data_IF_451278061802
#
_entry.id   IF_451278061802
#
_cell.length_a   1.000
_cell.length_b   1.000
_cell.length_c   1.000
_cell.angle_alpha   90.00
_cell.angle_beta   90.00
_cell.angle_gamma   90.00
#
_symmetry.space_group_name_H-M   'P 1'
#
loop_
_entity.id
_entity.type
_entity.pdbx_description
1 polymer ?
#
# COMPACT_ATOMS: atom_id res chain seq x y z
N UNK A 1 0.84 19.41 10.66
CA UNK A 1 0.34 19.70 11.88
C UNK A 1 -0.35 21.31 12.11
N UNK A 2 0.58 22.42 11.87
CA UNK A 2 0.11 23.66 11.96
C UNK A 2 -0.29 23.96 11.06
N UNK A 3 -1.04 23.76 9.49
CA UNK A 3 -1.59 24.26 9.05
C UNK A 3 -2.32 23.38 8.41
N UNK A 4 -2.90 22.06 8.68
CA UNK A 4 -3.63 20.86 8.45
C UNK A 4 -4.62 19.98 9.46
N UNK A 5 -4.90 19.31 9.49
CA UNK A 5 -5.40 18.30 10.62
C UNK A 5 -4.47 17.12 10.90
N UNK A 6 -4.73 17.30 12.00
CA UNK A 6 -4.04 16.23 12.79
C UNK A 6 -4.85 14.96 13.46
N UNK A 7 -4.56 13.82 13.45
CA UNK A 7 -5.76 12.77 13.88
C UNK A 7 -4.29 12.06 15.02
N UNK A 8 -5.02 12.09 16.69
CA UNK A 8 -3.88 11.60 17.46
C UNK A 8 -4.65 10.52 18.15
N UNK A 9 -6.26 10.14 17.45
CA UNK A 9 -6.70 9.09 17.93
C UNK A 9 -6.85 7.97 16.43
N UNK A 10 -5.67 7.70 15.40
CA UNK A 10 -5.81 6.45 14.48
C UNK A 10 -4.79 5.46 15.03
N UNK A 11 -5.48 4.46 15.05
CA UNK A 11 -5.06 3.02 15.24
C UNK A 11 -4.59 2.71 14.03
N UNK A 12 -3.69 1.25 14.13
CA UNK A 12 -3.34 0.29 13.07
C UNK A 12 -4.70 -0.46 13.19
N UNK A 13 -4.82 -1.16 12.08
CA UNK A 13 -6.01 -1.59 11.89
C UNK A 13 -5.97 -3.16 12.62
N UNK A 14 -4.90 -3.14 12.98
CA UNK A 14 -4.93 -4.77 14.09
C UNK A 14 -3.22 -4.68 14.35
N UNK A 15 -3.29 -5.61 15.55
CA UNK A 15 -1.49 -5.40 16.00
C UNK A 15 -0.85 -6.72 15.37
N UNK A 16 0.28 -5.98 14.37
CA UNK A 16 0.56 -6.90 13.00
C UNK A 16 1.67 -6.09 12.89
N UNK A 17 2.36 -6.51 11.52
CA UNK A 17 3.46 -5.65 10.79
C UNK A 17 2.96 -5.68 9.38
N UNK A 18 3.53 -4.83 8.45
CA UNK A 18 3.37 -4.02 7.22
C UNK A 18 2.14 -4.74 6.79
N UNK A 19 2.10 -6.48 5.65
CA UNK A 19 1.26 -6.98 5.06
C UNK A 19 -0.44 -6.70 5.55
N UNK A 20 -0.43 -7.30 7.22
CA UNK A 20 -1.97 -7.18 7.19
C UNK A 20 -2.47 -5.92 7.07
N UNK A 21 -1.15 -4.79 7.50
CA UNK A 21 -2.29 -2.97 7.04
C UNK A 21 -2.07 -2.86 6.15
N UNK A 22 -1.72 -3.22 4.87
CA UNK A 22 -1.43 -3.18 3.48
C UNK A 22 -2.67 -3.78 3.07
N UNK A 23 -3.00 -4.95 3.31
CA UNK A 23 -4.14 -5.66 3.00
C UNK A 23 -5.45 -4.69 3.60
N UNK A 24 -5.49 -4.51 4.74
CA UNK A 24 -6.88 -3.10 5.70
C UNK A 24 -6.60 -2.37 4.37
N UNK A 25 -5.51 -1.24 4.35
CA UNK A 25 -5.55 -0.19 3.18
C UNK A 25 -6.32 -0.43 2.02
N UNK A 26 -6.25 -1.80 1.55
CA UNK A 26 -7.00 -1.70 0.16
C UNK A 26 -8.17 -2.81 -0.16
N UNK A 27 -8.53 -3.22 1.33
CA UNK A 27 -9.85 -3.96 1.16
C UNK A 27 -10.77 -4.34 2.39
N UNK A 28 -9.75 -3.47 3.25
CA UNK A 28 -10.86 -3.51 5.14
C UNK A 28 -10.60 -4.59 5.78
N UNK A 29 -9.72 -6.09 4.61
CA UNK A 29 -9.55 -6.85 5.72
C UNK A 29 -8.10 -7.55 5.16
N UNK A 30 -7.99 -8.47 6.02
CA UNK A 30 -6.27 -9.69 6.26
C UNK A 30 -6.89 -10.72 6.61
N UNK A 31 -6.43 -11.98 5.41
CA UNK A 31 -7.54 -12.71 5.44
C UNK A 31 -6.13 -14.16 4.64
N UNK A 32 -6.57 -15.60 5.16
CA UNK A 32 -5.95 -16.24 4.60
C UNK A 32 -7.51 -17.43 4.23
N UNK A 33 -6.88 -17.81 2.44
CA UNK A 33 -8.02 -18.65 1.84
C UNK A 33 -7.44 -19.89 1.51
N UNK A 34 -8.01 -21.08 1.49
CA UNK A 34 -7.81 -22.59 1.70
C UNK A 34 -7.65 -21.75 -0.49
N UNK A 35 -8.57 -21.27 -0.97
CA UNK A 35 -8.85 -21.26 -2.73
C UNK A 35 -9.15 -20.20 -2.80
N UNK A 36 -8.27 -19.55 -3.76
CA UNK A 36 -7.96 -17.97 -4.19
C UNK A 36 -9.60 -17.93 -5.24
N UNK A 37 -9.94 -18.52 -5.87
CA UNK A 37 -10.96 -18.48 -6.65
C UNK A 37 -12.32 -18.47 -5.78
N UNK A 38 -12.09 -19.02 -4.31
CA UNK A 38 -13.79 -18.99 -3.67
C UNK A 38 -13.43 -18.31 -2.48
N UNK A 39 -14.13 -16.78 -2.52
CA UNK A 39 -14.13 -16.43 -1.18
C UNK A 39 -14.54 -16.57 0.09
N UNK A 40 -15.38 -17.70 -0.39
CA UNK A 40 -16.24 -18.41 1.32
C UNK A 40 -14.95 -19.44 1.70
N UNK A 41 -13.60 -19.13 1.07
CA UNK A 41 -12.94 -20.28 1.86
C UNK A 41 -11.75 -19.37 2.44
N UNK A 42 -11.94 -18.08 2.39
CA UNK A 42 -10.79 -16.94 2.93
C UNK A 42 -11.35 -16.91 4.72
N UNK A 43 -11.11 -16.66 5.40
CA UNK A 43 -10.69 -17.09 7.31
C UNK A 43 -9.89 -15.43 7.62
N UNK A 44 -10.52 -14.80 8.50
CA UNK A 44 -9.32 -13.56 9.06
C UNK A 44 -8.23 -13.89 9.66
N UNK A 45 -6.82 -13.71 9.09
CA UNK A 45 -5.52 -14.13 9.52
C UNK A 45 -4.79 -13.04 9.80
N UNK A 46 -4.34 -12.21 10.99
CA UNK A 46 -3.81 -11.03 11.27
C UNK A 46 -1.83 -11.56 11.22
N UNK A 47 -1.83 -12.75 11.50
CA UNK A 47 -0.18 -13.44 11.78
C UNK A 47 -0.04 -13.60 10.48
N UNK A 48 -0.24 -14.39 9.81
CA UNK A 48 0.38 -14.95 8.38
C UNK A 48 -0.92 -14.90 7.65
N UNK A 49 -1.17 -13.77 6.43
CA UNK A 49 -1.97 -14.13 6.20
C UNK A 49 -1.69 -14.62 4.57
N UNK A 50 -2.38 -15.00 3.40
CA UNK A 50 -1.61 -15.35 2.43
C UNK A 50 -0.42 -14.52 1.84
N UNK A 51 0.43 -15.31 1.30
CA UNK A 51 1.71 -14.58 0.94
C UNK A 51 2.16 -15.68 -0.82
N UNK A 52 2.14 -13.71 -1.88
CA UNK A 52 2.29 -14.98 -3.22
C UNK A 52 3.97 -15.87 -3.12
N UNK A 53 4.78 -15.12 -2.29
CA UNK A 53 5.84 -15.95 -2.31
C UNK A 53 5.90 -18.16 -1.91
N UNK A 54 4.50 -18.70 -1.57
CA UNK A 54 4.50 -19.88 -1.60
C UNK A 54 3.74 -20.59 -2.12
N UNK A 55 2.85 -19.62 -3.03
CA UNK A 55 2.23 -20.48 -4.24
C UNK A 55 2.69 -19.61 -5.84
N UNK A 56 2.98 -20.74 -6.47
CA UNK A 56 3.56 -20.63 -8.15
C UNK A 56 3.27 -19.78 -8.79
N UNK A 57 4.55 -19.17 -9.37
CA UNK A 57 4.47 -17.35 -9.67
C UNK A 57 3.57 -16.93 -10.76
N UNK A 58 2.19 -17.01 -10.64
CA UNK A 58 1.68 -16.43 -11.87
C UNK A 58 -0.04 -16.63 -11.24
N UNK A 59 -0.19 -17.28 -10.34
CA UNK A 59 -1.61 -17.33 -9.90
C UNK A 59 -2.43 -16.19 -8.57
N UNK A 60 -2.89 -15.27 -8.58
CA UNK A 60 -3.49 -14.29 -7.47
C UNK A 60 -3.98 -15.21 -5.87
N UNK A 61 -3.82 -14.71 -4.98
CA UNK A 61 -3.48 -15.80 -4.17
C UNK A 61 -4.54 -15.00 -2.80
N UNK A 62 -5.65 -14.09 -3.31
CA UNK A 62 -6.47 -13.04 -2.09
C UNK A 62 -7.56 -13.43 -3.30
N UNK A 63 -8.74 -13.81 -2.37
CA UNK A 63 -9.88 -14.62 -3.25
C UNK A 63 -10.56 -14.18 -2.39
N UNK A 64 -10.53 -12.66 -1.09
CA UNK A 64 -11.84 -11.75 -0.95
C UNK A 64 -11.80 -10.66 -2.27
N UNK A 65 -12.47 -9.50 -2.20
CA UNK A 65 -12.93 -8.42 -2.74
C UNK A 65 -12.29 -7.28 -2.57
N UNK A 66 -11.72 -6.81 -3.22
CA UNK A 66 -10.46 -5.54 -2.63
C UNK A 66 -11.38 -4.23 -2.67
N UNK A 67 -10.93 -2.66 -2.64
CA UNK A 67 -11.26 -1.57 -2.85
C UNK A 67 -11.56 -1.18 -4.41
N UNK A 68 -10.66 -1.73 -4.88
CA UNK A 68 -10.71 -1.35 -6.38
C UNK A 68 -11.77 -2.35 -7.54
N UNK A 69 -12.42 -3.10 -6.98
CA UNK A 69 -13.56 -4.08 -7.50
C UNK A 69 -14.38 -2.44 -7.36
N UNK A 70 -14.70 -2.10 -6.44
CA UNK A 70 -15.75 -1.31 -6.33
C UNK A 70 -15.43 0.36 -7.15
N UNK A 71 -14.14 0.48 -7.62
CA UNK A 71 -13.89 1.72 -8.19
C UNK A 71 -13.91 1.19 -9.06
N UNK A 72 -13.65 -0.22 -9.93
CA UNK A 72 -14.13 -0.37 -11.36
C UNK A 72 -15.54 -0.66 -11.69
N UNK A 73 -16.30 -0.87 -10.61
CA UNK A 73 -17.71 -1.43 -10.90
C UNK A 73 -17.79 0.43 -11.30
N UNK A 74 -18.09 1.32 -10.99
CA UNK A 74 -18.35 2.42 -10.25
C UNK A 74 -17.38 3.48 -11.53
N UNK A 75 -16.63 3.25 -12.37
CA UNK A 75 -16.29 3.81 -13.07
C UNK A 75 -15.14 5.20 -12.50
N UNK A 76 -14.45 4.66 -11.27
CA UNK A 76 -13.96 6.05 -10.67
C UNK A 76 -12.67 5.43 -10.98
N UNK A 77 -11.69 6.40 -11.38
CA UNK A 77 -10.13 6.70 -11.69
C UNK A 77 -9.39 6.54 -11.04
N UNK A 78 -7.93 5.36 -10.51
CA UNK A 78 -7.15 4.97 -9.53
C UNK A 78 -6.04 4.45 -9.76
N UNK A 79 -4.93 4.61 -8.88
CA UNK A 79 -3.91 4.26 -9.36
C UNK A 79 -2.47 4.39 -8.10
N UNK A 80 -2.02 3.11 -8.43
CA UNK A 80 -1.26 2.58 -7.00
C UNK A 80 0.10 3.01 -7.51
N UNK A 81 0.82 3.92 -7.15
CA UNK A 81 2.20 4.11 -7.43
C UNK A 81 2.83 3.59 -6.33
N UNK A 82 3.82 3.03 -6.57
CA UNK A 82 5.25 2.13 -6.16
C UNK A 82 6.45 2.61 -6.49
N UNK A 83 6.64 2.94 -5.30
CA UNK A 83 8.72 3.58 -5.44
C UNK A 83 9.79 2.35 -5.75
N UNK A 84 10.26 2.36 -6.84
CA UNK A 84 11.19 1.17 -6.94
C UNK A 84 12.21 1.34 -6.31
N UNK A 85 12.81 0.39 -5.61
CA UNK A 85 14.02 -0.21 -4.99
C UNK A 85 13.61 -0.97 -3.87
N UNK A 86 14.22 -1.43 -2.98
CA UNK A 86 14.41 -2.61 -1.67
C UNK A 86 13.20 -2.59 -1.12
N UNK A 87 12.78 -3.62 -0.32
CA UNK A 87 11.37 -4.15 0.31
C UNK A 87 12.05 -3.65 1.53
N UNK A 88 11.41 -3.16 2.44
CA UNK A 88 11.90 -2.74 3.80
C UNK A 88 11.68 -3.90 4.78
N UNK A 89 10.60 -4.56 4.82
CA UNK A 89 10.48 -5.63 5.82
C UNK A 89 10.47 -6.90 5.49
N UNK A 90 10.88 -8.01 6.34
CA UNK A 90 10.86 -9.41 5.76
C UNK A 90 9.26 -9.68 5.36
N UNK A 91 9.15 -10.88 5.14
CA UNK A 91 7.79 -11.40 4.34
C UNK A 91 6.77 -12.26 5.34
N UNK A 92 7.44 -12.34 7.23
CA UNK A 92 7.42 -12.83 7.68
C UNK A 92 6.81 -12.49 9.02
N UNK A 93 6.00 -11.75 9.89
CA UNK A 93 5.70 -11.50 11.12
C UNK A 93 6.90 -11.89 12.32
N UNK A 94 7.90 -13.00 12.38
CA UNK A 94 8.57 -13.17 13.41
C UNK A 94 10.44 -13.09 12.88
N UNK A 95 10.28 -12.60 11.26
CA UNK A 95 11.76 -12.71 10.81
C UNK A 95 12.11 -10.69 11.36
N UNK A 96 13.52 -10.89 12.03
CA UNK A 96 13.60 -8.93 12.15
C UNK A 96 14.65 -8.65 10.97
N UNK A 97 15.36 -9.84 10.37
CA UNK A 97 16.48 -9.95 9.04
C UNK A 97 16.19 -11.04 8.45
N UNK A 98 16.23 -10.07 6.83
CA UNK A 98 16.28 -11.32 5.65
C UNK A 98 16.84 -10.25 5.04
N UNK A 99 17.06 -11.28 3.75
CA UNK A 99 17.52 -10.90 2.49
C UNK A 99 16.67 -10.02 1.57
N UNK A 100 17.21 -8.45 1.71
CA UNK A 100 16.67 -7.53 0.82
C UNK A 100 15.93 -8.21 -0.62
N UNK A 101 14.29 -8.30 -0.82
CA UNK A 101 13.41 -8.00 -2.13
C UNK A 101 13.50 -6.44 -2.65
N UNK A 102 13.58 -6.72 -3.84
CA UNK A 102 12.86 -5.89 -4.83
C UNK A 102 12.08 -5.52 -4.72
N UNK A 103 11.42 -4.61 -4.45
CA UNK A 103 10.31 -3.75 -5.14
C UNK A 103 10.12 -2.86 -6.29
N UNK A 104 8.47 -2.53 -6.74
CA UNK A 104 8.63 -1.82 -7.74
C UNK A 104 6.67 -2.24 -8.18
N UNK A 105 6.60 -1.51 -9.26
CA UNK A 105 5.01 -1.83 -9.48
C UNK A 105 4.93 -3.13 -9.81
N UNK A 106 5.52 -3.18 -10.33
CA UNK A 106 5.73 -5.03 -11.41
C UNK A 106 5.76 -6.15 -10.43
N UNK A 107 6.25 -5.75 -9.24
CA UNK A 107 6.72 -7.19 -8.16
C UNK A 107 5.39 -6.85 -6.82
N UNK A 108 4.77 -8.09 -7.00
CA UNK A 108 3.52 -8.13 -6.00
C UNK A 108 4.80 -8.54 -4.60
N UNK A 109 4.57 -7.58 -3.36
CA UNK A 109 4.87 -8.09 -2.78
C UNK A 109 4.19 -7.14 -1.10
N UNK A 110 4.94 -7.36 -0.27
CA UNK A 110 3.85 -6.82 1.25
C UNK A 110 3.26 -5.52 0.79
N UNK A 111 4.15 -4.57 0.86
CA UNK A 111 3.81 -3.47 0.04
C UNK A 111 2.82 -2.48 -0.99
N UNK A 112 2.90 -3.74 -2.01
CA UNK A 112 1.75 -3.83 -2.76
C UNK A 112 1.19 -4.82 -3.48
N UNK A 113 0.48 -5.22 -2.31
CA UNK A 113 -0.59 -6.58 -2.34
C UNK A 113 -1.46 -6.51 -3.64
N UNK A 114 -2.19 -5.11 -4.08
CA UNK A 114 -2.95 -5.71 -5.29
C UNK A 114 -2.87 -6.41 -6.28
N UNK A 115 -1.20 -6.56 -6.60
CA UNK A 115 -1.40 -7.91 -7.84
C UNK A 115 -1.47 -8.82 -7.75
N UNK A 116 -2.15 -9.23 -6.21
CA UNK A 116 -1.84 -10.64 -5.43
C UNK A 116 -3.92 -10.92 -5.57
N UNK A 117 -4.51 -10.02 -5.83
CA UNK A 117 -5.77 -10.18 -6.04
C UNK A 117 -6.12 -10.68 -7.25
N UNK A 118 -7.43 -11.79 -7.05
CA UNK A 118 -8.02 -12.35 -8.23
C UNK A 118 -9.10 -11.23 -8.89
N UNK A 119 -9.95 -10.15 -8.04
CA UNK A 119 -10.47 -9.35 -8.61
C UNK A 119 -9.31 -8.49 -9.71
N UNK A 120 -8.25 -8.22 -9.14
CA UNK A 120 -8.00 -7.08 -9.82
C UNK A 120 -7.25 -7.83 -11.15
N UNK A 121 -6.73 -9.06 -11.39
CA UNK A 121 -6.52 -10.15 -12.09
C UNK A 121 -7.47 -9.91 -13.69
N UNK A 122 -9.19 -10.23 -12.89
CA UNK A 122 -10.24 -10.40 -13.59
C UNK A 122 -10.90 -8.90 -14.47
N UNK A 123 -10.50 -8.19 -13.38
CA UNK A 123 -10.67 -6.74 -14.13
C UNK A 123 -9.93 -5.92 -14.76
N UNK A 124 -8.76 -6.71 -15.39
CA UNK A 124 -7.83 -5.96 -16.49
C UNK A 124 -6.91 -4.60 -14.97
N UNK A 125 -6.82 -4.68 -13.98
CA UNK A 125 -6.46 -3.45 -13.47
C UNK A 125 -5.03 -3.57 -12.97
N UNK A 126 -4.26 -4.35 -13.34
CA UNK A 126 -3.32 -4.69 -13.28
C UNK A 126 -1.89 -2.85 -13.51
N UNK A 127 -2.56 -2.34 -15.12
CA UNK A 127 -1.92 -1.18 -15.56
C UNK A 127 -2.20 -0.42 -14.87
N UNK A 128 -3.05 -0.02 -13.77
CA UNK A 128 -3.29 0.94 -12.70
C UNK A 128 -2.18 0.66 -11.87
N UNK A 129 -1.02 -0.38 -11.64
CA UNK A 129 -0.20 -0.12 -10.26
C UNK A 129 1.04 0.52 -11.14
N UNK A 130 1.43 1.54 -11.01
CA UNK A 130 2.59 2.50 -11.74
C UNK A 130 3.92 2.60 -10.61
N UNK A 131 4.81 3.13 -11.91
CA UNK A 131 6.21 3.70 -10.76
C UNK A 131 5.56 4.80 -10.53
N UNK A 132 6.65 5.38 -9.07
CA UNK A 132 6.18 6.44 -8.36
C UNK A 132 6.15 7.86 -9.39
N UNK A 133 7.10 7.32 -9.87
CA UNK A 133 7.83 8.71 -10.95
C UNK A 133 6.67 9.14 -11.66
N UNK A 134 5.86 8.35 -12.14
CA UNK A 134 4.53 8.51 -13.15
C UNK A 134 3.38 9.96 -12.15
N UNK A 135 3.26 9.53 -10.88
CA UNK A 135 2.65 10.44 -9.87
C UNK A 135 2.90 11.91 -9.89
N UNK A 136 4.52 12.23 -9.77
CA UNK A 136 4.96 13.64 -10.52
C UNK A 136 4.70 14.08 -11.67
N UNK A 137 4.80 13.15 -12.65
CA UNK A 137 4.07 13.51 -13.77
C UNK A 137 2.57 13.83 -14.05
N UNK A 138 1.67 12.66 -13.16
CA UNK A 138 0.35 12.88 -13.57
C UNK A 138 -0.06 14.26 -12.30
N UNK A 139 0.22 14.70 -11.49
CA UNK A 139 0.07 15.86 -10.35
C UNK A 139 0.69 17.22 -11.78
N UNK A 140 2.00 17.11 -12.01
CA UNK A 140 2.09 18.47 -13.05
C UNK A 140 1.36 18.92 -14.10
N UNK A 141 0.53 17.55 -14.78
CA UNK A 141 -0.12 18.21 -16.14
C UNK A 141 -1.74 17.73 -15.72
N UNK A 142 -2.45 17.92 -14.42
CA UNK A 142 -3.56 17.98 -14.01
C UNK A 142 -4.40 16.34 -14.27
N UNK A 143 -3.48 15.33 -14.45
CA UNK A 143 -4.05 14.17 -15.00
C UNK A 143 -3.78 12.79 -13.16
N UNK A 144 -4.07 13.60 -12.34
CA UNK A 144 -4.00 12.12 -11.47
C UNK A 144 -5.45 12.09 -11.06
N UNK A 145 -5.96 10.67 -10.92
CA UNK A 145 -6.67 9.74 -11.07
C UNK A 145 -7.60 10.34 -9.60
N UNK A 146 -9.17 9.78 -9.63
CA UNK A 146 -9.59 10.34 -8.19
C UNK A 146 -9.32 9.61 -7.13
N UNK A 147 -8.76 8.26 -7.00
CA UNK A 147 -7.99 7.29 -6.02
C UNK A 147 -6.51 7.37 -6.43
N UNK A 148 -5.70 7.79 -5.91
CA UNK A 148 -3.69 7.69 -5.25
C UNK A 148 -3.72 7.20 -4.45
N UNK A 149 -2.86 5.94 -4.24
CA UNK A 149 -2.08 5.61 -2.97
C UNK A 149 -0.36 5.53 -3.86
N UNK A 150 0.14 5.59 -2.65
CA UNK A 150 1.63 6.17 -3.04
C UNK A 150 2.51 5.62 -2.44
N UNK A 151 3.12 4.35 -2.25
CA UNK A 151 3.98 3.96 -1.47
C UNK A 151 5.28 3.83 -1.64
N UNK A 152 6.09 4.44 -0.56
CA UNK A 152 7.67 4.59 -1.01
C UNK A 152 8.44 3.22 -0.64
N UNK A 153 9.56 3.32 -1.14
CA UNK A 153 10.98 2.18 -0.75
C UNK A 153 11.28 1.76 0.52
N UNK A 154 12.01 1.29 0.90
CA UNK A 154 12.80 1.00 2.35
C UNK A 154 13.69 2.21 2.12
N UNK A 155 14.11 3.19 1.37
CA UNK A 155 15.24 4.32 1.80
C UNK A 155 14.52 5.67 1.90
N UNK A 156 12.93 5.17 1.77
CA UNK A 156 11.98 6.87 2.27
C UNK A 156 10.96 6.56 2.66
N UNK A 157 10.66 5.53 3.54
CA UNK A 157 9.69 5.28 4.09
C UNK A 157 9.55 5.17 5.64
N UNK A 158 10.89 6.14 6.82
CA UNK A 158 10.74 5.90 7.29
C UNK A 158 10.65 4.52 8.33
N UNK A 159 10.94 3.52 7.73
CA UNK A 159 11.23 2.19 8.76
C UNK A 159 12.19 2.16 8.71
N UNK A 160 13.13 1.52 9.99
CA UNK A 160 14.34 1.04 10.68
C UNK A 160 15.07 0.82 9.82
N UNK A 161 16.35 0.50 9.06
CA UNK A 161 17.32 1.50 9.48
C UNK A 161 17.30 2.56 8.83
N UNK A 162 16.39 3.01 8.21
CA UNK A 162 16.28 4.25 7.17
C UNK A 162 15.99 5.65 7.88
N UNK A 163 16.50 6.77 7.10
CA UNK A 163 16.74 8.10 7.82
C UNK A 163 15.09 8.60 7.54
N UNK A 164 14.42 8.59 9.01
CA UNK A 164 12.78 9.79 8.74
C UNK A 164 12.99 10.79 8.32
N UNK A 165 14.19 11.66 8.65
CA UNK A 165 14.34 12.84 7.86
C UNK A 165 14.67 12.48 6.02
N UNK A 166 15.01 11.52 5.30
CA UNK A 166 14.89 11.23 3.85
C UNK A 166 13.29 10.78 3.36
N UNK A 167 12.50 9.90 4.09
CA UNK A 167 10.99 9.86 4.25
C UNK A 167 10.52 10.70 4.54
N UNK A 168 10.63 11.84 5.77
CA UNK A 168 9.95 13.47 5.53
C UNK A 168 10.24 14.10 4.55
N UNK A 169 11.66 14.16 3.90
CA UNK A 169 11.81 14.70 2.55
C UNK A 169 10.89 14.00 1.32
N UNK A 170 10.94 12.71 1.33
CA UNK A 170 10.13 12.40 -0.05
C UNK A 170 8.96 12.68 0.12
N UNK A 171 7.99 12.51 1.49
CA UNK A 171 6.64 12.62 1.59
C UNK A 171 6.14 14.20 1.18
N UNK A 172 7.19 15.26 1.81
CA UNK A 172 7.05 16.77 1.15
C UNK A 172 7.29 16.73 -0.16
N UNK A 173 8.18 16.29 -0.97
CA UNK A 173 7.90 16.33 -2.59
C UNK A 173 6.80 15.89 -2.71
N UNK A 174 5.61 14.85 -2.55
CA UNK A 174 4.51 14.42 -3.18
C UNK A 174 3.63 15.28 -2.76
N UNK A 175 3.37 16.09 -1.37
CA UNK A 175 2.59 16.71 -0.73
C UNK A 175 2.12 18.07 -2.31
N UNK A 176 4.04 18.41 -2.39
CA UNK A 176 4.17 19.94 -2.90
C UNK A 176 3.61 19.77 -4.03
N UNK A 177 4.13 18.40 -4.86
CA UNK A 177 3.55 18.13 -6.24
C UNK A 177 2.22 18.05 -6.07
N UNK A 178 0.92 17.60 -5.15
CA UNK A 178 -0.26 18.13 -5.11
C UNK A 178 -0.75 18.98 -5.16
N UNK A 179 0.12 19.96 -4.06
CA UNK A 179 -0.27 21.47 -3.72
C UNK A 179 0.01 22.48 -5.11
N UNK A 180 0.98 22.23 -6.07
CA UNK A 180 1.46 22.99 -7.01
C UNK A 180 0.76 22.65 -8.22
N UNK A 181 -0.16 21.17 -8.24
CA UNK A 181 -0.88 21.03 -9.22
C UNK A 181 -2.15 21.08 -9.61
N UNK A 182 -2.99 21.45 -10.98
CA UNK A 182 -4.10 22.24 -11.23
C UNK A 182 -5.62 21.79 -10.68
N UNK A 183 -5.14 20.08 -9.98
CA UNK A 183 -6.29 19.61 -9.04
C UNK A 183 -6.06 19.78 -7.55
N UNK A 184 -5.05 20.86 -7.32
CA UNK A 184 -4.74 21.11 -5.47
C UNK A 184 -5.91 21.49 -4.78
N UNK A 185 -6.69 22.62 -5.64
CA UNK A 185 -8.23 23.28 -5.22
C UNK A 185 -9.55 21.95 -4.84
N UNK A 186 -9.25 20.48 -4.96
CA UNK A 186 -9.99 19.83 -4.95
C UNK A 186 -9.64 18.52 -4.67
N UNK A 187 -8.54 18.14 -4.53
CA UNK A 187 -7.93 17.48 -3.64
C UNK A 187 -7.43 17.41 -2.11
N UNK A 188 -7.82 15.97 -1.77
CA UNK A 188 -7.67 15.59 -0.05
C UNK A 188 -6.32 14.62 -0.13
N UNK A 189 -5.35 14.66 0.95
CA UNK A 189 -3.98 14.03 1.40
C UNK A 189 -4.29 13.19 2.35
N UNK A 190 -4.39 12.10 2.42
CA UNK A 190 -4.28 11.37 3.82
C UNK A 190 -2.55 10.67 4.08
N UNK A 191 -2.09 10.93 5.04
CA UNK A 191 -0.86 10.71 5.52
C UNK A 191 -0.65 9.46 6.47
N UNK A 192 -0.22 8.76 6.29
CA UNK A 192 -0.53 7.57 7.34
C UNK A 192 0.44 6.57 7.42
N UNK A 193 0.95 5.56 8.30
CA UNK A 193 1.44 5.09 8.34
C UNK A 193 1.22 3.44 8.65
N UNK A 194 1.65 2.20 8.41
CA UNK A 194 1.05 1.11 8.17
C UNK A 194 1.04 0.23 9.38
N UNK A 195 2.28 0.77 10.15
CA UNK A 195 2.40 -0.01 11.55
C UNK A 195 3.11 0.59 12.40
N UNK A 196 3.46 0.55 13.53
CA UNK A 196 3.95 1.61 14.81
C UNK A 196 5.53 1.54 14.61
N UNK A 197 6.05 0.61 13.71
CA UNK A 197 7.63 0.43 13.93
C UNK A 197 8.60 -0.07 14.89
N UNK A 198 7.25 -1.01 16.08
CA UNK A 198 8.00 -0.94 16.95
C UNK A 198 8.78 -0.20 17.65
N UNK A 199 8.07 1.10 18.08
CA UNK A 199 8.66 2.30 18.84
C UNK A 199 7.12 2.46 19.77
N UNK A 200 7.62 2.49 20.91
CA UNK A 200 6.90 3.03 22.35
C UNK A 200 5.75 4.28 22.05
N UNK A 201 4.08 3.94 22.24
CA UNK A 201 3.05 4.64 22.46
C UNK A 201 2.85 4.29 24.01
N UNK A 202 1.88 5.33 23.95
CA UNK A 202 1.54 5.58 25.78
C UNK A 202 -0.35 4.71 25.81
N UNK A 203 -1.07 4.70 24.87
CA UNK A 203 -2.26 4.48 24.60
C UNK A 203 -2.39 3.16 24.62
N UNK A 204 -3.76 2.89 25.43
CA UNK A 204 -4.14 1.08 25.41
C UNK A 204 -5.55 1.33 24.91
#
# INVERSE_FOLDING_TARGET
AYNFVLQDHLFEPNYGWSLPAHLFMVSGWSARCTHPYRARSCTPNLRNPDFSDKLAPKAPSYGWTDLTYMLHRHHVSWAYYVQGGAQPDCDNAEAMVCGGKKQGAGTPEIWNPLPDFVTVHRDHQLGNIRAASRFFSAASRGNLPAVSWIVPNAAHSDHPPSSVAAGQRWVTSLVDAVMRSPEWKSSAIFLSWDDWGGFYDHVV
#
